data_IF_979229881532
#
_entry.id   IF_979229881532
#
_cell.length_a   1.000
_cell.length_b   1.000
_cell.length_c   1.000
_cell.angle_alpha   90.00
_cell.angle_beta   90.00
_cell.angle_gamma   90.00
#
_symmetry.space_group_name_H-M   'P 1'
#
loop_
_entity.id
_entity.type
_entity.pdbx_description
1 polymer ?
#
# COMPACT_ATOMS: atom_id res chain seq x y z
N UNK A 1 -1.73 -14.31 6.07
CA UNK A 1 -0.68 -13.52 7.33
C UNK A 1 0.54 -13.16 6.97
N UNK A 2 1.31 -12.46 6.89
CA UNK A 2 2.48 -11.92 6.59
C UNK A 2 2.85 -12.31 4.88
N UNK A 3 1.56 -11.23 4.24
CA UNK A 3 2.07 -11.50 2.80
C UNK A 3 1.68 -9.85 2.61
N UNK A 4 2.66 -9.59 1.79
CA UNK A 4 2.18 -8.11 0.83
C UNK A 4 1.07 -8.24 0.22
N UNK A 5 0.30 -7.09 0.56
CA UNK A 5 -0.53 -6.69 -0.97
C UNK A 5 0.28 -6.14 -2.44
N UNK A 6 -0.60 -6.85 -2.99
CA UNK A 6 0.04 -6.96 -4.49
C UNK A 6 -1.58 -6.63 -5.35
N UNK A 7 -1.98 -5.58 -5.53
CA UNK A 7 -3.00 -5.59 -6.28
C UNK A 7 -2.37 -4.82 -7.96
N UNK A 8 -3.33 -5.20 -9.00
CA UNK A 8 -2.65 -4.60 -10.10
C UNK A 8 -3.98 -4.56 -10.89
N UNK A 9 -4.71 -3.56 -11.25
CA UNK A 9 -5.82 -3.03 -12.09
C UNK A 9 -5.05 -3.11 -13.62
N UNK A 10 -6.50 -3.47 -14.47
CA UNK A 10 -6.28 -2.95 -15.66
C UNK A 10 -7.79 -2.55 -15.90
N UNK A 11 -7.18 -1.09 -16.54
CA UNK A 11 -8.39 -0.41 -16.85
C UNK A 11 -8.79 -0.60 -18.13
N UNK A 12 -8.77 -1.42 -19.05
CA UNK A 12 -9.03 -2.33 -20.19
C UNK A 12 -8.60 -1.85 -21.47
N UNK A 13 -8.14 -0.14 -21.15
CA UNK A 13 -7.53 0.03 -22.97
C UNK A 13 -6.60 1.55 -22.33
N UNK A 14 -5.58 1.77 -22.80
CA UNK A 14 -4.47 2.96 -22.94
C UNK A 14 -5.82 4.27 -22.40
N UNK A 15 -5.54 4.57 -20.96
CA UNK A 15 -6.21 5.72 -20.55
C UNK A 15 -5.28 7.03 -19.82
N UNK A 16 -5.31 8.35 -20.44
CA UNK A 16 -4.79 9.08 -19.82
C UNK A 16 -5.19 8.99 -18.30
N UNK A 17 -3.89 9.40 -17.33
CA UNK A 17 -4.19 9.03 -16.03
C UNK A 17 -3.13 10.47 -15.18
N UNK A 18 -4.06 11.11 -14.31
CA UNK A 18 -2.94 12.26 -13.64
C UNK A 18 -2.85 11.89 -12.13
N UNK A 19 -4.05 10.84 -11.15
CA UNK A 19 -2.78 10.35 -10.37
C UNK A 19 -3.63 8.99 -9.53
N UNK A 20 -2.80 8.55 -8.87
CA UNK A 20 -3.56 7.30 -8.64
C UNK A 20 -2.97 7.39 -7.11
N UNK A 21 -3.92 7.10 -6.13
CA UNK A 21 -4.01 6.70 -4.33
C UNK A 21 -4.43 5.52 -4.19
N UNK A 22 -4.15 5.22 -2.50
CA UNK A 22 -4.54 3.99 -1.79
C UNK A 22 -4.90 4.51 -0.68
N UNK A 23 -5.50 4.09 0.18
CA UNK A 23 -5.76 4.26 1.51
C UNK A 23 -5.43 2.88 2.03
N UNK A 24 -5.10 3.30 3.24
CA UNK A 24 -4.52 2.07 4.42
C UNK A 24 -5.27 2.47 5.87
N UNK A 25 -6.17 1.25 6.62
CA UNK A 25 -6.27 1.69 7.89
C UNK A 25 -4.97 1.11 8.79
N UNK A 26 -5.13 1.72 9.71
CA UNK A 26 -4.27 1.87 11.23
C UNK A 26 -5.02 1.56 12.27
N UNK A 27 -4.86 -0.08 13.03
CA UNK A 27 -5.49 0.23 14.35
C UNK A 27 -4.47 -1.54 15.07
N UNK A 28 -3.37 -0.42 15.53
CA UNK A 28 -2.69 -1.86 16.04
C UNK A 28 -2.79 -2.48 17.05
N UNK A 29 -4.37 -1.98 18.13
CA UNK A 29 -4.96 -2.96 18.83
C UNK A 29 -5.28 -3.87 18.52
N UNK A 30 -5.91 -3.99 17.16
CA UNK A 30 -6.65 -4.95 16.37
C UNK A 30 -5.50 -5.47 15.15
N UNK A 31 -4.08 -5.21 15.22
CA UNK A 31 -2.90 -5.81 14.99
C UNK A 31 -2.93 -5.50 13.59
N UNK A 32 -3.33 -4.22 13.26
CA UNK A 32 -3.18 -3.77 11.76
C UNK A 32 -2.16 -2.40 11.94
N UNK A 33 -1.03 -2.79 10.67
CA UNK A 33 -0.37 -1.71 10.90
C UNK A 33 -0.32 -1.22 9.79
N UNK A 34 0.35 -0.17 9.22
CA UNK A 34 0.26 0.74 7.96
C UNK A 34 1.47 -0.12 7.22
N UNK A 35 1.88 -0.39 5.88
CA UNK A 35 2.67 -0.85 5.18
C UNK A 35 4.31 -0.34 5.20
N UNK A 36 5.25 -1.22 5.78
CA UNK A 36 6.54 -0.57 5.43
C UNK A 36 7.13 0.28 4.13
N UNK A 37 6.42 -0.13 3.30
CA UNK A 37 6.31 0.26 1.99
C UNK A 37 5.69 0.34 1.23
N UNK A 38 5.46 1.46 0.44
CA UNK A 38 3.98 1.45 -1.14
C UNK A 38 4.67 1.89 -1.90
N UNK A 39 4.55 0.84 -3.25
CA UNK A 39 5.44 1.19 -4.29
C UNK A 39 3.79 1.17 -5.68
N UNK A 40 3.90 2.13 -6.21
CA UNK A 40 2.90 2.74 -7.76
C UNK A 40 4.43 2.10 -8.61
N UNK A 41 3.32 1.07 -9.80
CA UNK A 41 4.14 0.94 -11.03
C UNK A 41 3.09 1.21 -11.95
N UNK A 42 3.83 1.20 -13.13
CA UNK A 42 2.48 1.54 -14.43
C UNK A 42 2.87 0.93 -16.02
N UNK A 43 1.95 0.25 -16.21
CA UNK A 43 1.98 -0.61 -17.71
C UNK A 43 1.44 0.12 -18.63
N UNK A 44 1.73 -0.27 -20.14
CA UNK A 44 0.85 -0.38 -21.15
C UNK A 44 0.25 -1.75 -21.45
N UNK A 45 1.54 -2.77 -21.43
CA UNK A 45 1.30 -4.26 -21.81
C UNK A 45 0.98 -4.95 -20.97
N UNK A 46 0.87 -5.03 -19.31
CA UNK A 46 0.62 -5.85 -18.41
C UNK A 46 1.82 -6.70 -17.52
N UNK A 47 2.89 -6.19 -18.58
CA UNK A 47 4.08 -7.31 -18.59
C UNK A 47 4.54 -6.76 -18.41
N UNK A 48 5.72 -5.43 -18.54
CA UNK A 48 7.15 -4.37 -18.18
C UNK A 48 5.98 -2.90 -17.05
N UNK A 49 6.45 -3.41 -15.62
CA UNK A 49 6.03 -2.17 -15.07
C UNK A 49 7.31 -1.26 -14.65
N UNK A 50 7.06 0.08 -14.90
CA UNK A 50 7.66 1.10 -14.34
C UNK A 50 7.13 1.85 -13.03
N UNK A 51 8.29 1.57 -11.75
CA UNK A 51 7.87 2.11 -10.44
C UNK A 51 7.36 3.77 -10.84
N UNK A 52 6.73 4.29 -10.40
CA UNK A 52 6.65 5.92 -10.64
C UNK A 52 6.86 6.56 -9.12
N UNK A 53 6.48 5.68 -7.99
CA UNK A 53 6.40 6.31 -6.66
C UNK A 53 6.59 5.20 -5.61
N UNK A 54 7.53 5.65 -4.41
CA UNK A 54 7.71 5.28 -3.24
C UNK A 54 7.59 6.00 -2.51
N UNK A 55 6.88 5.29 -1.23
CA UNK A 55 6.72 5.75 0.01
C UNK A 55 6.98 4.98 1.30
N UNK A 56 8.37 4.94 1.98
CA UNK A 56 8.75 4.34 2.77
C UNK A 56 8.18 4.41 3.99
N UNK A 57 7.86 4.21 4.81
CA UNK A 57 6.90 4.50 6.35
C UNK A 57 8.65 4.57 7.01
N UNK A 58 8.08 5.66 8.04
CA UNK A 58 8.88 5.72 9.21
C UNK A 58 8.86 4.93 10.09
N UNK A 59 9.90 5.32 11.58
CA UNK A 59 9.90 4.04 12.50
C UNK A 59 8.32 4.05 12.88
N UNK A 60 8.14 2.73 13.09
CA UNK A 60 6.88 1.82 13.75
C UNK A 60 6.61 2.41 14.93
N UNK A 61 6.05 3.55 15.64
CA UNK A 61 5.96 4.21 17.06
C UNK A 61 4.63 3.23 17.31
N UNK A 62 4.58 2.95 18.82
CA UNK A 62 3.03 3.06 19.81
C UNK A 62 2.12 3.81 19.80
N UNK A 63 0.87 3.52 19.01
CA UNK A 63 0.27 4.60 18.98
C UNK A 63 -1.36 3.71 18.92
N UNK A 64 -2.26 4.05 20.20
CA UNK A 64 -3.86 3.37 20.37
C UNK A 64 -4.74 4.33 19.53
N UNK A 65 -4.02 5.00 18.42
CA UNK A 65 -5.31 6.19 17.28
C UNK A 65 -5.54 4.75 16.31
N UNK A 66 -6.79 4.72 16.19
CA UNK A 66 -7.30 4.13 14.61
C UNK A 66 -7.34 5.20 13.73
N UNK A 67 -6.91 5.12 12.30
CA UNK A 67 -6.50 6.19 11.52
C UNK A 67 -6.65 5.59 10.58
N UNK A 68 -6.90 6.51 9.09
CA UNK A 68 -6.73 6.15 7.56
C UNK A 68 -5.22 6.99 7.13
N UNK A 69 -4.50 5.97 6.52
CA UNK A 69 -3.60 7.07 5.56
C UNK A 69 -3.87 7.36 4.34
N UNK A 70 -3.59 7.71 3.77
CA UNK A 70 -4.04 7.72 2.31
C UNK A 70 -2.28 7.81 2.12
N UNK A 71 -1.98 7.20 0.29
CA UNK A 71 -0.61 7.66 -0.49
C UNK A 71 -1.40 8.17 -1.52
N UNK A 72 -0.91 9.21 -2.29
CA UNK A 72 -1.20 9.54 -3.07
C UNK A 72 0.18 9.93 -4.19
N UNK A 73 -0.29 9.70 -5.65
CA UNK A 73 0.68 10.39 -6.47
C UNK A 73 0.23 10.92 -7.88
N UNK A 74 0.61 12.12 -8.26
CA UNK A 74 0.27 12.74 -9.47
C UNK A 74 1.20 12.52 -10.51
N UNK A 75 0.86 11.97 -11.52
CA UNK A 75 1.39 11.42 -12.82
C UNK A 75 2.07 12.47 -12.93
N UNK A 76 1.20 13.54 -13.51
CA UNK A 76 1.73 15.00 -14.26
C UNK A 76 0.97 14.61 -16.03
N UNK A 77 -0.26 13.88 -15.78
CA UNK A 77 -0.54 12.81 -17.70
C UNK A 77 0.47 11.88 -18.15
N UNK A 78 -0.21 11.00 -17.72
CA UNK A 78 0.82 9.91 -18.54
C UNK A 78 -0.70 9.12 -19.13
N UNK A 79 -0.53 8.54 -20.37
CA UNK A 79 -1.54 7.50 -20.98
C UNK A 79 -0.97 5.89 -20.47
N UNK A 80 -1.35 5.37 -19.71
CA UNK A 80 -1.45 4.04 -18.95
C UNK A 80 -2.30 2.82 -19.29
N UNK A 81 -2.23 1.83 -19.11
CA UNK A 81 -3.07 0.93 -18.75
C UNK A 81 -3.53 -0.22 -17.84
N UNK A 82 -2.48 -0.10 -17.27
CA UNK A 82 -2.41 -1.18 -16.07
C UNK A 82 -1.69 -0.20 -14.74
N UNK A 83 -2.21 -0.23 -13.39
CA UNK A 83 -1.47 0.10 -12.48
C UNK A 83 -1.36 -1.13 -11.85
N UNK A 84 -0.20 -1.15 -11.09
CA UNK A 84 0.35 -1.97 -9.79
C UNK A 84 0.64 -1.48 -8.64
N UNK A 85 -0.01 -1.81 -7.44
CA UNK A 85 0.60 -1.42 -6.05
C UNK A 85 1.12 -2.54 -5.23
N UNK A 86 2.19 -2.60 -4.84
CA UNK A 86 3.08 -3.04 -3.68
C UNK A 86 2.76 -2.61 -2.57
N UNK A 87 2.15 -2.65 -1.47
CA UNK A 87 1.87 -2.77 -0.10
C UNK A 87 3.03 -3.76 0.52
N UNK A 88 4.19 -2.86 1.07
CA UNK A 88 5.43 -4.53 1.76
C UNK A 88 4.11 -4.59 3.44
N UNK A 89 4.18 -5.76 3.49
CA UNK A 89 4.00 -5.84 5.09
C UNK A 89 4.86 -5.82 6.34
N UNK A 90 4.40 -5.33 7.28
CA UNK A 90 5.68 -4.70 8.20
C UNK A 90 6.16 -6.20 8.47
N UNK A 91 5.28 -7.20 8.81
CA UNK A 91 5.77 -8.73 8.97
C UNK A 91 4.94 -9.07 10.62
N UNK A 92 6.47 -9.42 11.24
CA UNK A 92 6.31 -9.51 12.41
C UNK A 92 5.76 -8.40 13.36
N UNK A 93 4.61 -8.57 14.04
CA UNK A 93 4.79 -7.17 15.73
C UNK A 93 6.10 -6.82 15.59
N UNK A 94 6.04 -5.27 16.47
CA UNK A 94 7.43 -4.87 17.02
C UNK A 94 7.29 -5.41 18.30
N UNK A 95 8.15 -5.63 19.21
CA UNK A 95 8.58 -6.04 20.38
C UNK A 95 7.52 -5.22 21.21
N UNK A 96 7.19 -4.27 21.67
CA UNK A 96 6.03 -3.60 22.23
C UNK A 96 4.94 -3.86 21.96
N UNK A 97 4.44 -4.54 21.18
CA UNK A 97 2.91 -5.00 20.69
C UNK A 97 3.11 -6.08 21.82
N UNK A 98 1.48 -6.39 22.16
CA UNK A 98 1.23 -7.24 23.15
C UNK A 98 1.19 -8.52 22.28
N UNK A 99 0.48 -8.95 21.19
CA UNK A 99 0.92 -9.51 20.74
C UNK A 99 2.11 -10.28 19.85
N UNK A 100 3.15 -9.76 20.39
CA UNK A 100 4.83 -10.10 19.94
C UNK A 100 5.11 -11.60 20.45
N UNK A 101 4.70 -11.68 21.55
CA UNK A 101 5.46 -13.01 22.21
C UNK A 101 4.77 -14.35 21.76
N UNK A 102 3.50 -14.14 21.18
CA UNK A 102 3.21 -15.12 20.64
C UNK A 102 3.18 -15.46 19.28
N UNK A 103 3.98 -15.23 18.41
CA UNK A 103 4.72 -14.63 17.10
C UNK A 103 3.31 -13.91 16.16
N UNK A 104 2.68 -13.04 16.56
CA UNK A 104 2.31 -12.37 15.94
C UNK A 104 2.42 -11.63 14.89
N UNK A 105 1.38 -11.64 13.54
CA UNK A 105 1.57 -10.94 12.65
C UNK A 105 0.76 -9.91 12.15
N UNK A 106 1.55 -8.93 11.52
CA UNK A 106 0.75 -7.78 11.12
C UNK A 106 -0.24 -8.14 10.12
N UNK A 107 -1.06 -7.58 10.16
CA UNK A 107 -2.49 -7.12 9.27
C UNK A 107 -2.23 -5.64 8.32
N UNK A 108 -2.63 -5.82 7.29
CA UNK A 108 -2.75 -4.71 5.75
C UNK A 108 -4.41 -5.02 6.37
N UNK A 109 -4.73 -3.63 6.17
CA UNK A 109 -6.27 -3.43 5.26
C UNK A 109 -6.03 -2.31 4.53
N UNK A 110 -6.68 -2.66 3.27
CA UNK A 110 -6.75 -1.12 2.06
C UNK A 110 -8.15 -1.36 1.93
N UNK A 111 -8.53 -0.36 1.06
CA UNK A 111 -9.98 0.12 1.13
C UNK A 111 -10.41 0.40 0.00
N UNK A 112 -10.00 1.19 -0.73
CA UNK A 112 -9.91 2.08 -2.00
C UNK A 112 -8.50 2.37 -2.78
N UNK A 113 -8.69 1.90 -4.19
CA UNK A 113 -7.84 2.31 -5.10
C UNK A 113 -8.86 3.35 -5.71
N UNK A 114 -7.60 4.65 -6.11
CA UNK A 114 -8.47 5.69 -6.69
C UNK A 114 -7.47 6.29 -7.71
N UNK A 115 -8.17 6.42 -9.00
CA UNK A 115 -7.26 6.56 -10.52
C UNK A 115 -8.14 7.53 -11.15
N UNK A 116 -7.56 8.75 -11.39
CA UNK A 116 -8.13 9.50 -12.28
C UNK A 116 -7.52 10.17 -12.99
#
# INVERSE_FOLDING_TARGET
FDKDLIATVDLGKDTWVESIGINFLQDQRAWIFLPKKVIFSVSTDGKTFKSIAHFDSETVEPSDLTEIKSYDYHLKGQTIRYVKITAKNLGALPEWHLGYGDDGKCWIFADEITIQ
#
